data_IF_585782519565
#
_entry.id   IF_585782519565
#
_cell.length_a   1.000
_cell.length_b   1.000
_cell.length_c   1.000
_cell.angle_alpha   90.00
_cell.angle_beta   90.00
_cell.angle_gamma   90.00
#
_symmetry.space_group_name_H-M   'P 1'
#
loop_
_entity.id
_entity.type
_entity.pdbx_description
1 polymer ?
#
# COMPACT_ATOMS: atom_id res chain seq x y z
N UNK A 1 -16.67 -9.12 4.75
CA UNK A 1 -18.37 -8.20 5.29
C UNK A 1 -17.93 -7.18 6.33
N UNK A 2 -16.79 -7.12 7.48
CA UNK A 2 -16.63 -6.30 8.27
C UNK A 2 -15.60 -4.94 7.45
N UNK A 3 -14.93 -5.05 6.47
CA UNK A 3 -14.07 -4.32 5.65
C UNK A 3 -14.95 -3.38 4.69
N UNK A 4 -15.90 -3.54 4.23
CA UNK A 4 -16.46 -2.89 3.99
C UNK A 4 -17.42 -1.98 3.96
N UNK A 5 -18.07 -2.19 5.26
CA UNK A 5 -18.42 -1.05 6.55
C UNK A 5 -17.87 -0.43 6.94
N UNK A 6 -16.69 -1.07 7.55
CA UNK A 6 -15.82 0.48 8.22
C UNK A 6 -15.44 1.72 6.85
N UNK A 7 -15.35 1.16 5.82
CA UNK A 7 -15.06 2.22 4.22
C UNK A 7 -16.45 2.89 3.81
N UNK A 8 -17.76 2.99 4.57
CA UNK A 8 -18.77 3.28 4.23
C UNK A 8 -19.64 4.18 5.39
N UNK A 9 -19.23 3.38 6.31
CA UNK A 9 -19.46 4.61 7.55
C UNK A 9 -18.04 5.54 8.16
N UNK A 10 -17.65 6.26 7.56
CA UNK A 10 -16.69 6.82 7.79
C UNK A 10 -17.23 8.17 8.62
N UNK A 11 -18.45 8.78 7.64
CA UNK A 11 -19.21 10.13 7.51
C UNK A 11 -19.77 9.43 9.37
N UNK A 12 -20.46 8.45 9.41
CA UNK A 12 -21.04 8.27 10.94
C UNK A 12 -19.97 7.86 11.99
N UNK A 13 -18.88 7.23 11.55
CA UNK A 13 -17.40 7.29 13.31
C UNK A 13 -17.37 8.35 13.24
N UNK A 14 -17.22 9.39 12.71
CA UNK A 14 -16.59 10.80 12.72
C UNK A 14 -17.64 11.85 13.33
N UNK A 15 -19.19 10.86 13.53
CA UNK A 15 -19.89 11.45 14.22
C UNK A 15 -20.31 11.45 15.53
N UNK A 16 -19.75 10.17 15.73
CA UNK A 16 -19.86 9.84 16.94
C UNK A 16 -18.51 10.26 17.79
N UNK A 17 -17.36 10.32 17.47
CA UNK A 17 -15.87 10.39 18.26
C UNK A 17 -15.60 12.02 18.39
N UNK A 18 -15.56 12.71 19.32
CA UNK A 18 -15.10 14.12 19.69
C UNK A 18 -13.82 13.99 18.62
N UNK A 19 -13.54 14.57 17.52
CA UNK A 19 -12.61 14.83 16.88
C UNK A 19 -11.53 14.11 17.15
N UNK A 20 -11.87 13.36 16.05
CA UNK A 20 -10.42 12.04 15.94
C UNK A 20 -8.81 12.42 14.74
N UNK A 21 -7.91 12.25 15.49
CA UNK A 21 -6.69 12.74 14.55
C UNK A 21 -6.84 11.77 13.18
N UNK A 22 -7.00 12.38 12.04
CA UNK A 22 -6.69 11.91 11.07
C UNK A 22 -4.82 11.43 11.37
N UNK A 23 -4.09 10.39 10.63
CA UNK A 23 -2.86 10.19 10.76
C UNK A 23 -2.48 9.03 9.43
N UNK A 24 -3.22 8.88 8.53
CA UNK A 24 -2.86 8.26 7.43
C UNK A 24 -1.37 8.82 6.92
N UNK A 25 -1.34 10.44 6.61
CA UNK A 25 -0.21 10.98 6.41
C UNK A 25 0.91 11.42 6.83
N UNK A 26 0.71 11.11 8.33
CA UNK A 26 1.50 12.06 9.64
C UNK A 26 3.38 10.66 9.52
N UNK A 27 3.73 11.64 9.15
CA UNK A 27 5.54 11.01 8.90
C UNK A 27 5.75 9.96 10.45
N UNK A 28 5.28 9.74 11.28
CA UNK A 28 5.19 9.14 12.63
C UNK A 28 5.05 7.83 12.37
N UNK A 29 3.38 7.53 11.54
CA UNK A 29 3.14 6.34 11.86
C UNK A 29 3.08 5.80 10.28
N UNK A 30 3.52 6.16 9.30
CA UNK A 30 3.67 5.62 7.87
C UNK A 30 4.02 4.18 7.63
N UNK A 31 5.26 3.78 8.81
CA UNK A 31 5.78 2.52 8.74
C UNK A 31 4.32 1.34 9.99
N UNK A 32 3.14 1.99 10.32
CA UNK A 32 2.31 1.04 10.88
C UNK A 32 1.66 0.20 10.08
N UNK A 33 1.68 0.45 9.30
CA UNK A 33 0.80 -0.75 8.23
C UNK A 33 1.00 -1.54 7.49
N UNK A 34 2.69 -1.90 7.39
CA UNK A 34 3.56 -2.47 6.98
C UNK A 34 4.92 -3.48 7.66
N UNK A 35 5.56 -3.69 6.86
CA UNK A 35 7.01 -5.00 7.70
C UNK A 35 7.73 -3.69 7.29
N UNK A 36 8.34 -3.53 7.68
CA UNK A 36 9.91 -2.49 7.31
C UNK A 36 10.83 -3.67 7.25
N UNK A 37 12.00 -3.00 6.26
CA UNK A 37 13.03 -4.06 5.93
C UNK A 37 13.90 -4.20 7.49
N UNK A 38 13.90 -3.37 8.37
CA UNK A 38 14.41 -3.87 9.81
C UNK A 38 13.76 -5.01 10.34
N UNK A 39 12.30 -5.00 10.40
CA UNK A 39 11.46 -5.54 10.63
C UNK A 39 11.78 -6.95 10.49
N UNK A 40 11.84 -7.17 9.13
CA UNK A 40 11.55 -8.29 7.87
C UNK A 40 13.09 -8.93 8.39
N UNK A 41 14.02 -8.39 8.72
CA UNK A 41 15.54 -8.79 9.22
C UNK A 41 15.49 -9.37 10.60
N UNK A 42 14.60 -8.70 11.55
CA UNK A 42 15.22 -9.16 12.83
C UNK A 42 13.78 -10.31 13.30
N UNK A 43 12.51 -10.29 12.43
CA UNK A 43 11.69 -11.38 12.68
C UNK A 43 11.21 -12.34 11.73
N UNK A 44 11.62 -12.43 10.39
CA UNK A 44 11.43 -13.06 9.67
C UNK A 44 13.06 -13.70 8.78
N UNK A 45 14.23 -14.13 9.35
CA UNK A 45 15.41 -14.28 9.08
C UNK A 45 15.17 -15.86 8.76
N UNK A 46 14.53 -16.34 9.71
CA UNK A 46 14.52 -18.31 9.69
C UNK A 46 13.95 -18.15 8.41
N UNK A 47 12.50 -18.07 8.22
CA UNK A 47 11.44 -17.95 7.00
C UNK A 47 12.81 -17.96 5.78
N UNK A 48 12.80 -16.73 5.83
CA UNK A 48 13.99 -15.85 4.57
C UNK A 48 15.21 -17.06 4.50
N UNK A 49 15.90 -17.74 5.27
CA UNK A 49 16.58 -18.94 5.09
C UNK A 49 16.19 -19.91 4.55
N UNK A 50 14.99 -20.42 4.90
CA UNK A 50 14.54 -21.83 4.39
C UNK A 50 13.76 -21.25 3.47
N UNK A 51 13.57 -20.56 2.58
CA UNK A 51 12.90 -19.89 1.29
C UNK A 51 14.11 -19.62 0.22
N UNK A 52 15.46 -19.36 0.44
CA UNK A 52 16.64 -19.01 0.06
C UNK A 52 17.09 -20.39 -0.38
N UNK A 53 17.01 -21.44 1.04
CA UNK A 53 17.23 -22.70 0.33
C UNK A 53 16.43 -23.41 -0.44
N UNK A 54 15.02 -23.33 -0.34
CA UNK A 54 14.14 -23.92 -1.41
C UNK A 54 14.47 -23.48 -3.04
N UNK A 55 14.22 -22.34 -3.19
CA UNK A 55 14.80 -22.01 -4.33
C UNK A 55 16.32 -21.75 -5.11
N UNK A 56 17.36 -22.69 -4.12
CA UNK A 56 19.04 -22.50 -4.49
C UNK A 56 19.52 -21.08 -4.85
N UNK A 57 18.90 -20.19 -3.78
CA UNK A 57 19.76 -18.85 -3.85
C UNK A 57 20.47 -18.65 -2.37
N UNK A 58 21.18 -17.57 -2.30
CA UNK A 58 21.97 -17.16 -1.13
C UNK A 58 20.42 -16.07 -0.49
N UNK A 59 20.73 -16.16 1.08
CA UNK A 59 19.65 -15.25 1.70
C UNK A 59 20.05 -13.57 1.14
N UNK A 60 20.92 -13.21 0.29
CA UNK A 60 20.90 -11.69 0.29
C UNK A 60 20.27 -11.66 -1.05
N UNK A 61 20.01 -12.77 -2.33
CA UNK A 61 19.40 -12.81 -3.58
C UNK A 61 18.05 -12.89 -3.10
N UNK A 62 17.97 -14.03 -2.08
CA UNK A 62 16.00 -13.93 -1.54
C UNK A 62 15.87 -12.58 -1.05
N UNK A 63 16.20 -12.02 0.14
CA UNK A 63 16.40 -10.80 0.31
C UNK A 63 15.54 -9.38 -0.39
N UNK A 64 17.10 -9.51 -1.78
CA UNK A 64 16.77 -8.42 -3.11
C UNK A 64 15.29 -8.92 -3.75
N UNK A 65 14.92 -9.97 -3.88
CA UNK A 65 13.70 -10.57 -4.65
C UNK A 65 12.56 -10.52 -4.12
N UNK A 66 12.76 -10.15 -2.50
CA UNK A 66 11.26 -10.11 -1.67
C UNK A 66 11.08 -8.77 -2.10
N UNK A 67 12.30 -8.00 -1.64
CA UNK A 67 12.14 -6.73 -2.06
C UNK A 67 11.16 -6.55 -3.21
N UNK A 68 12.15 -6.30 -4.40
CA UNK A 68 11.58 -5.87 -5.59
C UNK A 68 10.07 -6.94 -5.78
N UNK A 69 9.92 -7.78 -4.97
CA UNK A 69 8.49 -8.21 -5.34
C UNK A 69 7.42 -7.93 -4.43
N UNK A 70 7.41 -7.43 -3.19
CA UNK A 70 7.08 -7.18 -2.12
C UNK A 70 6.77 -5.65 -1.45
N UNK A 71 7.91 -5.05 -1.82
CA UNK A 71 8.64 -3.92 -1.06
C UNK A 71 7.93 -2.63 -2.31
N UNK A 72 7.66 -1.56 -1.84
CA UNK A 72 7.74 0.18 -2.76
C UNK A 72 6.54 0.46 -2.11
N UNK A 73 5.78 0.48 -1.00
CA UNK A 73 4.43 0.94 -0.28
C UNK A 73 5.18 1.97 0.30
N UNK A 74 4.58 3.71 0.13
CA UNK A 74 4.98 4.46 0.77
C UNK A 74 3.94 5.20 1.36
N UNK A 75 4.21 5.55 2.83
CA UNK A 75 2.59 6.46 3.32
C UNK A 75 2.97 7.64 3.99
N UNK A 76 4.20 8.46 4.13
CA UNK A 76 4.74 9.49 3.97
C UNK A 76 5.35 10.05 3.64
N UNK A 77 6.01 11.46 4.25
CA UNK A 77 6.77 12.69 3.55
C UNK A 77 9.00 11.92 4.14
N UNK A 78 8.53 10.79 4.52
CA UNK A 78 10.26 10.02 5.21
C UNK A 78 10.40 8.85 3.80
N UNK A 79 9.46 8.62 3.15
CA UNK A 79 9.37 7.38 1.69
C UNK A 79 10.06 6.07 2.47
N UNK A 80 9.45 5.68 3.64
CA UNK A 80 10.22 4.69 4.42
C UNK A 80 9.67 3.69 3.24
N UNK A 81 10.51 2.38 2.87
CA UNK A 81 10.19 1.42 2.20
C UNK A 81 9.38 0.63 3.03
N UNK A 82 8.33 -0.26 2.50
CA UNK A 82 7.40 -0.77 3.43
C UNK A 82 6.94 -2.14 2.56
N UNK A 83 6.98 -3.35 3.14
CA UNK A 83 6.77 -4.16 2.62
C UNK A 83 5.40 -4.65 2.62
N UNK A 84 4.28 -4.88 1.80
CA UNK A 84 2.88 -5.64 1.94
C UNK A 84 3.02 -7.02 2.52
N UNK A 85 2.38 -6.45 4.27
CA UNK A 85 1.95 -7.78 5.31
C UNK A 85 1.73 -8.75 4.48
N UNK A 86 0.41 -9.17 3.67
CA UNK A 86 -0.29 -9.89 3.07
C UNK A 86 0.43 -10.89 2.42
N UNK A 87 1.81 -10.32 1.39
CA UNK A 87 1.81 -10.77 0.62
C UNK A 87 3.18 -11.55 0.91
N UNK A 88 4.11 -10.81 1.62
CA UNK A 88 5.06 -11.18 2.45
C UNK A 88 4.84 -13.04 3.76
N UNK A 89 3.56 -12.49 4.45
CA UNK A 89 3.31 -13.55 5.44
C UNK A 89 2.85 -14.83 4.37
N UNK A 90 2.27 -14.69 2.77
CA UNK A 90 1.41 -15.48 2.37
C UNK A 90 2.90 -16.01 1.91
N UNK A 91 3.95 -16.11 1.23
CA UNK A 91 5.24 -16.01 0.66
C UNK A 91 5.61 -17.37 1.61
N UNK A 92 6.09 -16.50 3.05
CA UNK A 92 6.33 -17.45 4.02
C UNK A 92 5.64 -18.56 3.95
N UNK A 93 3.91 -18.30 4.46
CA UNK A 93 3.66 -19.59 5.15
C UNK A 93 3.41 -20.69 3.78
N UNK A 94 3.37 -19.86 2.53
CA UNK A 94 3.40 -21.42 1.60
C UNK A 94 4.54 -21.80 1.12
N UNK A 95 5.49 -21.06 1.65
CA UNK A 95 7.41 -21.47 1.17
C UNK A 95 7.02 -20.98 -0.50
N UNK A 96 6.36 -19.79 -1.26
CA UNK A 96 6.59 -19.86 -2.53
C UNK A 96 6.26 -17.99 -3.00
N UNK A 97 7.41 -18.13 -3.96
CA UNK A 97 6.58 -16.73 -4.45
C UNK A 97 6.10 -16.01 -5.22
N UNK A 98 5.27 -15.36 -5.26
CA UNK A 98 3.98 -14.99 -6.57
C UNK A 98 3.58 -13.66 -6.01
N UNK A 99 3.06 -13.74 -6.82
CA UNK A 99 1.64 -12.27 -6.52
C UNK A 99 0.48 -12.40 -5.75
N UNK A 100 0.54 -12.57 -4.54
CA UNK A 100 -0.76 -12.58 -3.56
C UNK A 100 -1.59 -11.25 -3.39
N UNK A 101 -0.83 -10.59 -3.39
CA UNK A 101 -2.26 -9.23 -3.74
C UNK A 101 -2.90 -9.23 -5.20
N UNK A 102 -2.59 -10.40 -5.72
CA UNK A 102 -3.28 -9.86 -7.07
C UNK A 102 -4.56 -11.10 -7.08
N UNK A 103 -4.51 -12.07 -6.25
CA UNK A 103 -5.23 -13.34 -6.12
C UNK A 103 -6.31 -12.88 -4.93
N UNK A 104 -6.48 -11.81 -4.49
CA UNK A 104 -8.01 -11.79 -3.83
C UNK A 104 -8.72 -10.54 -4.41
N UNK A 105 -8.53 -10.72 -6.09
CA UNK A 105 -9.51 -10.09 -7.22
C UNK A 105 -9.54 -8.60 -7.09
N UNK A 106 -8.93 -8.37 -8.41
CA UNK A 106 -9.24 -6.83 -8.88
C UNK A 106 -10.69 -6.46 -7.95
N UNK A 107 -10.99 -5.50 -7.32
CA UNK A 107 -12.78 -5.21 -7.46
C UNK A 107 -13.22 -5.15 -8.08
N UNK A 108 -14.10 -6.05 -8.86
CA UNK A 108 -15.12 -5.55 -9.77
C UNK A 108 -15.56 -4.09 -9.91
N UNK A 109 -15.49 -3.38 -8.49
CA UNK A 109 -15.64 -1.56 -8.25
C UNK A 109 -14.42 -1.17 -8.63
N UNK A 110 -13.54 -1.78 -8.45
CA UNK A 110 -12.27 -0.71 -9.22
C UNK A 110 -12.37 -0.64 -10.18
N UNK A 111 -12.79 -2.13 -11.33
CA UNK A 111 -12.45 -2.21 -12.82
C UNK A 111 -13.54 -1.07 -13.34
N UNK A 112 -14.94 -1.30 -12.55
CA UNK A 112 -15.72 -0.05 -12.92
C UNK A 112 -15.20 1.49 -12.83
N UNK A 113 -15.29 1.66 -11.65
CA UNK A 113 -14.42 2.93 -11.43
C UNK A 113 -13.53 3.55 -12.60
N UNK A 114 -12.28 2.55 -12.88
CA UNK A 114 -11.78 3.03 -13.96
C UNK A 114 -12.49 3.06 -15.28
N UNK A 115 -13.61 2.15 -15.54
CA UNK A 115 -14.13 2.32 -17.18
C UNK A 115 -15.23 3.44 -17.33
N UNK A 116 -15.16 4.40 -16.24
CA UNK A 116 -16.37 5.18 -15.65
C UNK A 116 -15.53 6.87 -15.67
N UNK A 117 -14.48 6.57 -14.94
CA UNK A 117 -13.37 7.59 -15.33
C UNK A 117 -13.01 7.92 -16.33
N UNK A 118 -13.12 9.42 -16.21
CA UNK A 118 -12.28 10.24 -17.80
C UNK A 118 -11.08 10.32 -17.73
N UNK A 119 -10.25 9.86 -16.60
CA UNK A 119 -8.64 9.75 -16.29
C UNK A 119 -7.90 8.79 -16.72
N UNK A 120 -7.34 8.45 -17.62
CA UNK A 120 -6.65 7.17 -17.77
C UNK A 120 -5.46 6.95 -16.62
N UNK A 121 -5.59 6.02 -16.84
CA UNK A 121 -4.24 5.51 -15.20
C UNK A 121 -2.77 6.08 -15.41
N UNK A 122 -3.01 6.23 -16.76
CA UNK A 122 -1.11 6.63 -17.09
C UNK A 122 -1.26 8.30 -17.25
N UNK A 123 -2.41 8.97 -16.73
CA UNK A 123 -2.16 10.10 -16.87
C UNK A 123 -2.21 10.33 -14.89
N UNK A 124 -2.93 9.49 -14.48
CA UNK A 124 -2.56 9.54 -12.52
C UNK A 124 -0.82 9.36 -12.52
N UNK A 125 -0.29 8.13 -13.17
CA UNK A 125 1.06 8.47 -12.97
C UNK A 125 1.68 9.39 -13.59
N UNK A 126 2.83 10.06 -12.84
CA UNK A 126 3.81 11.04 -12.73
C UNK A 126 2.98 12.27 -12.78
N UNK A 127 1.82 12.52 -12.11
CA UNK A 127 1.72 14.10 -11.68
C UNK A 127 1.87 14.16 -9.63
N UNK A 128 2.32 15.25 -9.86
CA UNK A 128 1.63 15.56 -7.97
C UNK A 128 1.34 16.07 -7.33
N UNK A 129 0.70 15.55 -6.52
CA UNK A 129 -0.49 15.73 -5.67
C UNK A 129 -0.48 16.17 -4.50
N UNK A 130 -1.68 16.47 -3.84
CA UNK A 130 -1.64 17.51 -2.35
C UNK A 130 -2.25 16.12 -1.84
N UNK A 131 -1.12 16.13 -0.10
CA UNK A 131 -1.60 15.05 0.62
C UNK A 131 -3.03 15.20 0.55
N UNK A 132 -4.03 15.88 1.23
CA UNK A 132 -5.41 15.30 1.12
C UNK A 132 -6.01 14.89 0.11
N UNK A 133 -5.76 14.47 -1.19
CA UNK A 133 -6.06 14.17 -2.73
C UNK A 133 -5.68 12.29 -1.80
N UNK A 134 -4.81 12.02 -1.36
CA UNK A 134 -4.70 10.70 -0.97
C UNK A 134 -5.60 10.01 0.16
N UNK A 135 -6.01 10.98 0.76
CA UNK A 135 -6.93 10.80 2.05
C UNK A 135 -8.19 10.96 1.99
N UNK A 136 -8.94 12.13 0.88
CA UNK A 136 -10.28 12.22 0.62
C UNK A 136 -10.96 11.18 0.45
N UNK A 137 -11.52 10.31 1.01
CA UNK A 137 -12.42 9.83 0.57
C UNK A 137 -14.34 10.07 0.36
N UNK A 138 -14.28 10.58 -1.10
CA UNK A 138 -15.34 10.90 -1.61
C UNK A 138 -15.31 9.44 -2.73
N UNK A 139 -15.85 8.59 -2.62
CA UNK A 139 -16.28 7.39 -3.76
C UNK A 139 -16.60 8.29 -5.09
N UNK A 140 -16.00 9.06 -5.38
CA UNK A 140 -16.23 9.89 -6.61
C UNK A 140 -15.81 9.34 -8.39
N UNK A 141 -16.71 8.41 -8.76
CA UNK A 141 -15.92 8.51 -10.05
C UNK A 141 -15.39 9.33 -10.94
N UNK A 142 -15.37 10.78 -10.37
CA UNK A 142 -14.27 11.56 -10.87
C UNK A 142 -13.01 12.11 -10.87
N UNK A 143 -12.88 11.34 -9.16
CA UNK A 143 -11.75 11.23 -8.68
C UNK A 143 -11.51 10.23 -7.96
N UNK A 144 -10.51 9.37 -9.00
CA UNK A 144 -10.09 7.77 -8.68
C UNK A 144 -9.42 7.38 -7.55
N UNK A 145 -8.26 8.79 -7.84
CA UNK A 145 -6.83 8.69 -7.31
C UNK A 145 -6.88 8.35 -5.45
N UNK A 146 -7.79 8.56 -4.60
CA UNK A 146 -7.73 8.32 -3.45
C UNK A 146 -7.73 6.44 -3.33
N UNK A 147 -8.83 6.17 -3.80
CA UNK A 147 -9.50 4.55 -3.69
C UNK A 147 -8.16 3.75 -4.65
N UNK A 148 -8.04 4.13 -5.41
CA UNK A 148 -6.62 3.63 -6.20
C UNK A 148 -5.41 3.38 -5.38
N UNK A 149 -5.07 4.14 -4.77
CA UNK A 149 -4.15 4.17 -3.44
C UNK A 149 -4.24 3.75 -2.34
N UNK A 150 -5.35 3.34 -2.20
CA UNK A 150 -5.99 3.04 -0.70
C UNK A 150 -6.24 1.73 -0.61
N UNK A 151 -6.17 1.31 -1.97
CA UNK A 151 -6.38 -0.19 -2.40
C UNK A 151 -5.15 -0.68 -2.93
N UNK A 152 -3.97 -0.28 -2.94
CA UNK A 152 -2.60 -0.96 -2.95
C UNK A 152 -2.14 -0.72 -4.71
N UNK A 153 -3.39 -0.02 -5.77
CA UNK A 153 -2.63 -0.55 -6.92
C UNK A 153 -1.91 0.85 -7.20
N UNK A 154 -1.64 1.91 -6.82
CA UNK A 154 -0.79 3.11 -6.44
C UNK A 154 0.24 3.07 -5.26
N UNK A 155 1.64 3.77 -5.77
CA UNK A 155 2.07 3.97 -4.24
C UNK A 155 3.08 5.35 -5.04
N UNK A 156 3.53 5.63 -3.70
CA UNK A 156 4.14 7.36 -3.85
C UNK A 156 5.71 6.98 -3.77
N UNK A 157 6.06 7.88 -5.18
CA UNK A 157 7.46 7.35 -5.56
C UNK A 157 8.52 8.44 -5.15
N UNK A 158 7.79 9.64 -5.24
CA UNK A 158 8.56 10.68 -4.50
C UNK A 158 7.80 11.88 -3.66
N UNK A 159 8.08 12.91 -2.60
CA UNK A 159 7.67 13.60 -1.98
C UNK A 159 8.87 15.21 -2.71
N UNK A 160 8.39 15.91 -3.01
CA UNK A 160 8.19 17.33 -2.83
C UNK A 160 8.29 17.97 -2.10
N UNK A 161 9.38 17.92 -0.88
CA UNK A 161 9.51 18.97 0.60
C UNK A 161 9.41 20.77 -0.08
N UNK A 162 9.42 21.39 -1.06
CA UNK A 162 9.47 22.37 -1.87
C UNK A 162 7.85 22.72 -1.93
N UNK A 163 7.01 21.71 -2.59
CA UNK A 163 5.69 22.26 -2.78
C UNK A 163 4.59 21.58 -1.52
N UNK A 164 5.35 20.04 -1.09
CA UNK A 164 4.66 20.06 -0.26
C UNK A 164 3.64 18.92 -0.85
N UNK A 165 3.87 18.29 -2.31
CA UNK A 165 3.15 17.28 -2.99
C UNK A 165 4.05 16.25 -3.07
N UNK A 166 3.32 15.00 -3.65
CA UNK A 166 3.78 13.46 -3.81
C UNK A 166 3.69 13.20 -5.18
N UNK A 167 4.23 12.54 -5.89
CA UNK A 167 4.63 12.08 -6.92
C UNK A 167 3.84 10.57 -7.09
#
# INVERSE_FOLDING_TARGET
RQRQMCIRDRVSVFSGFNQPKDISMDERYEALCGITQNELEAFFEEPTIQLAAKYQYTVKEMKELLRRQYDGYHFGERMTDIYNPFSILNAFDSMAIRDYWFSTGTPTYLVRLLQHSREQINELAGRYYVPSLFVDYKADVEQPLPMIYQSGYLTIKEYNRRMGTYL
#
